data_IF_987245780616
#
_entry.id   IF_987245780616
#
_cell.length_a   1.000
_cell.length_b   1.000
_cell.length_c   1.000
_cell.angle_alpha   90.00
_cell.angle_beta   90.00
_cell.angle_gamma   90.00
#
_symmetry.space_group_name_H-M   'P 1'
#
loop_
_entity.id
_entity.type
_entity.pdbx_description
1 polymer ?
#
# COMPACT_ATOMS: atom_id res chain seq x y z
N UNK A 1 8.69 -13.90 7.97
CA UNK A 1 8.96 -14.06 7.13
C UNK A 1 10.35 -13.22 6.22
N UNK A 2 10.50 -12.37 6.86
CA UNK A 2 10.94 -10.83 6.10
C UNK A 2 12.68 -11.20 6.82
N UNK A 3 13.32 -11.75 5.93
CA UNK A 3 14.51 -12.37 6.47
C UNK A 3 15.46 -11.49 5.85
N UNK A 4 15.01 -10.56 4.65
CA UNK A 4 16.02 -9.12 4.17
C UNK A 4 15.60 -8.10 4.69
N UNK A 5 15.40 -8.01 6.40
CA UNK A 5 15.17 -6.63 6.52
C UNK A 5 15.53 -6.46 7.95
N UNK A 6 16.27 -5.10 7.99
CA UNK A 6 17.10 -5.03 9.68
C UNK A 6 16.28 -3.43 9.81
N UNK A 7 15.22 -3.20 10.63
CA UNK A 7 15.15 -1.83 11.34
C UNK A 7 15.58 -1.20 12.34
N UNK A 8 16.31 -0.22 12.21
CA UNK A 8 16.96 0.47 12.85
C UNK A 8 16.18 1.74 14.01
N UNK A 9 14.71 1.98 13.54
CA UNK A 9 14.38 3.19 13.98
C UNK A 9 12.36 2.39 13.33
N UNK A 10 11.28 3.14 13.99
CA UNK A 10 10.04 3.08 13.74
C UNK A 10 9.55 4.11 12.86
N UNK A 11 10.30 4.99 12.08
CA UNK A 11 9.53 5.86 12.22
C UNK A 11 10.59 5.93 10.55
N UNK A 12 10.90 4.91 10.10
CA UNK A 12 11.58 5.02 8.64
C UNK A 12 12.85 6.20 8.01
N UNK A 13 13.16 6.64 8.83
CA UNK A 13 14.53 7.61 8.62
C UNK A 13 15.29 6.83 8.41
N UNK A 14 15.93 7.62 7.23
CA UNK A 14 17.53 7.08 6.82
C UNK A 14 18.47 6.92 8.29
N UNK A 15 18.91 5.57 8.20
CA UNK A 15 19.65 5.28 9.52
C UNK A 15 20.65 4.23 8.70
N UNK A 16 21.82 4.16 9.16
CA UNK A 16 22.91 3.02 8.67
C UNK A 16 22.35 1.54 9.33
N UNK A 17 22.38 0.70 8.23
CA UNK A 17 21.72 -0.48 8.50
C UNK A 17 20.02 -0.60 8.62
N UNK A 18 19.41 0.43 7.96
CA UNK A 18 17.91 0.27 7.85
C UNK A 18 17.48 0.23 6.51
N UNK A 19 17.58 -1.38 6.42
CA UNK A 19 17.28 -1.53 5.45
C UNK A 19 16.29 -2.72 4.78
N UNK A 20 15.28 -2.78 4.11
CA UNK A 20 14.48 -4.22 3.61
C UNK A 20 14.19 -3.84 2.24
N UNK A 21 13.34 -4.88 1.91
CA UNK A 21 12.80 -5.77 0.39
C UNK A 21 11.64 -5.23 0.11
N UNK A 22 11.58 -4.92 -1.52
CA UNK A 22 10.05 -5.20 -1.47
C UNK A 22 9.33 -6.04 -1.65
N UNK A 23 9.69 -7.37 -1.38
CA UNK A 23 9.01 -8.79 -0.73
C UNK A 23 8.68 -8.66 0.77
N UNK A 24 10.05 -8.14 1.10
CA UNK A 24 9.72 -8.33 2.99
C UNK A 24 8.77 -7.45 3.13
N UNK A 25 8.38 -5.87 2.62
CA UNK A 25 7.43 -5.09 2.61
C UNK A 25 5.93 -5.54 2.32
N UNK A 26 6.29 -6.05 1.27
CA UNK A 26 4.66 -7.35 1.01
C UNK A 26 4.30 -8.01 1.40
N UNK A 27 5.00 -8.88 2.75
CA UNK A 27 4.90 -9.71 3.54
C UNK A 27 4.81 -9.32 4.68
N UNK A 28 4.78 -7.98 5.51
CA UNK A 28 4.34 -7.07 6.39
C UNK A 28 2.98 -6.66 6.71
N UNK A 29 2.89 -5.98 4.22
CA UNK A 29 1.53 -5.07 4.27
C UNK A 29 0.79 -6.91 4.37
N UNK A 30 0.78 -7.75 3.93
CA UNK A 30 -0.17 -9.29 3.98
C UNK A 30 -0.86 -9.60 5.17
N UNK A 31 0.64 -9.34 6.37
CA UNK A 31 0.12 -9.77 7.48
C UNK A 31 -0.84 -8.42 8.44
N UNK A 32 -0.31 -7.06 7.93
CA UNK A 32 -1.13 -6.29 8.51
C UNK A 32 -2.51 -6.28 7.90
N UNK A 33 -3.18 -6.26 6.66
CA UNK A 33 -4.59 -6.52 6.13
C UNK A 33 -5.05 -7.46 6.69
N UNK A 34 -4.78 -8.67 6.53
CA UNK A 34 -5.12 -10.12 6.99
C UNK A 34 -5.56 -9.84 8.71
N UNK A 35 -4.67 -9.44 9.70
CA UNK A 35 -4.99 -9.16 10.74
C UNK A 35 -5.89 -7.83 11.29
N UNK A 36 -5.44 -7.42 10.34
CA UNK A 36 -6.39 -5.70 10.95
C UNK A 36 -6.77 -5.12 9.50
N UNK A 37 -7.71 -5.58 9.18
CA UNK A 37 -8.49 -5.23 7.86
C UNK A 37 -8.91 -3.95 7.87
N UNK A 38 -9.43 -3.68 9.45
CA UNK A 38 -9.73 -2.43 9.71
C UNK A 38 -8.82 -0.91 9.08
N UNK A 39 -7.41 -1.41 8.72
CA UNK A 39 -6.42 -0.25 8.37
C UNK A 39 -6.98 0.44 7.20
N UNK A 40 -7.50 -0.66 6.24
CA UNK A 40 -8.69 0.30 5.03
C UNK A 40 -9.59 1.41 4.89
N UNK A 41 -9.82 1.19 6.23
CA UNK A 41 -10.43 2.62 6.44
C UNK A 41 -9.98 3.86 7.11
N UNK A 42 -8.85 3.64 7.30
CA UNK A 42 -7.94 4.85 7.59
C UNK A 42 -7.17 4.99 6.54
N UNK A 43 -6.73 4.14 5.54
CA UNK A 43 -5.69 4.48 4.35
C UNK A 43 -6.43 5.06 3.04
N UNK A 44 -7.66 4.53 3.14
CA UNK A 44 -8.40 5.09 2.05
C UNK A 44 -8.99 6.86 2.55
N UNK A 45 -8.88 7.66 3.52
CA UNK A 45 -9.17 8.79 3.82
C UNK A 45 -8.17 9.95 2.76
N UNK A 46 -8.69 10.61 2.18
CA UNK A 46 -7.89 11.67 1.24
C UNK A 46 -7.93 13.12 2.16
N UNK A 47 -8.58 13.36 2.84
CA UNK A 47 -8.52 14.71 3.75
C UNK A 47 -9.32 14.58 5.03
N UNK A 48 -8.77 14.91 5.51
CA UNK A 48 -8.93 15.18 7.22
C UNK A 48 -8.60 16.14 8.14
N UNK A 49 -9.44 16.69 8.94
CA UNK A 49 -9.09 18.16 9.54
C UNK A 49 -8.76 17.57 11.32
N UNK A 50 -7.82 17.64 11.80
CA UNK A 50 -7.77 17.72 12.80
C UNK A 50 -7.13 19.36 14.26
N UNK A 51 -7.87 18.93 14.89
CA UNK A 51 -8.26 20.28 16.37
C UNK A 51 -6.89 20.04 17.23
N UNK A 52 -5.75 21.09 17.01
CA UNK A 52 -4.57 21.26 18.27
C UNK A 52 -5.49 22.28 19.07
N UNK A 53 -5.49 21.59 20.25
CA UNK A 53 -5.87 22.33 21.74
C UNK A 53 -4.74 22.84 22.05
N UNK A 54 -4.70 24.09 22.45
CA UNK A 54 -3.21 24.63 23.59
C UNK A 54 -3.89 25.53 24.12
N UNK A 55 -2.98 25.96 25.65
CA UNK A 55 -3.62 27.04 26.45
C UNK A 55 -3.58 28.18 25.99
N UNK A 56 -2.97 28.59 24.49
CA UNK A 56 -3.29 29.51 23.84
C UNK A 56 -4.68 29.58 22.91
N UNK A 57 -5.46 28.71 22.55
CA UNK A 57 -6.11 27.98 21.78
C UNK A 57 -6.28 27.28 20.74
N UNK A 58 -7.44 27.34 19.86
CA UNK A 58 -7.67 25.82 18.93
C UNK A 58 -7.22 26.56 17.95
N UNK A 59 -6.36 25.29 17.52
CA UNK A 59 -6.29 25.56 15.57
C UNK A 59 -6.61 24.34 14.72
N UNK A 60 -6.95 24.94 13.61
CA UNK A 60 -7.15 23.76 12.41
C UNK A 60 -5.68 23.17 12.09
N UNK A 61 -6.00 22.18 11.52
CA UNK A 61 -4.93 21.34 10.56
C UNK A 61 -5.30 20.68 9.61
N UNK A 62 -5.45 21.07 8.35
CA UNK A 62 -5.82 20.33 7.04
C UNK A 62 -4.69 19.10 7.07
N UNK A 63 -5.14 18.04 6.75
CA UNK A 63 -4.38 16.76 6.30
C UNK A 63 -4.59 16.43 4.99
N UNK A 64 -4.07 15.96 3.95
CA UNK A 64 -4.21 15.39 3.07
C UNK A 64 -3.09 14.19 2.75
N UNK A 65 -3.44 12.52 2.36
CA UNK A 65 -3.17 12.09 2.20
C UNK A 65 -2.05 11.49 1.10
N UNK A 66 -1.24 11.43 1.40
CA UNK A 66 0.39 11.11 0.46
C UNK A 66 0.00 10.19 -0.40
N UNK A 67 -0.61 9.33 -0.77
CA UNK A 67 -1.09 8.11 -1.25
C UNK A 67 -1.83 8.32 -2.41
N UNK A 68 -1.65 8.62 -3.94
CA UNK A 68 -2.33 9.58 -4.90
C UNK A 68 -2.86 8.43 -5.10
N UNK A 69 -2.56 6.91 -5.34
CA UNK A 69 -3.20 5.68 -5.84
C UNK A 69 -4.84 5.61 -5.42
N UNK A 70 -5.16 6.36 -4.35
CA UNK A 70 -6.69 6.07 -3.77
C UNK A 70 -7.34 7.15 -4.60
N UNK A 71 -6.81 7.99 -5.56
CA UNK A 71 -7.79 8.65 -6.58
C UNK A 71 -7.47 8.45 -7.63
N UNK A 72 -6.24 7.31 -8.40
CA UNK A 72 -6.17 7.47 -9.50
C UNK A 72 -6.01 5.87 -9.70
N UNK A 73 -6.70 4.93 -8.92
CA UNK A 73 -7.14 3.67 -9.03
C UNK A 73 -8.12 3.49 -7.91
N UNK A 74 -8.92 2.91 -9.43
CA UNK A 74 -10.54 2.40 -8.40
C UNK A 74 -10.67 1.86 -7.35
N UNK A 75 -9.83 0.42 -7.80
CA UNK A 75 -9.62 -0.50 -6.50
C UNK A 75 -8.93 -0.39 -5.37
N UNK A 76 -8.12 0.84 -5.29
CA UNK A 76 -7.49 1.43 -4.48
C UNK A 76 -7.74 1.33 -3.11
N UNK A 77 -7.59 0.36 -2.18
CA UNK A 77 -7.54 0.17 -0.48
C UNK A 77 -6.82 0.84 0.21
N UNK A 78 -5.46 1.08 0.05
CA UNK A 78 -4.15 1.81 0.76
C UNK A 78 -3.12 1.39 0.08
N UNK A 79 -1.89 1.53 0.28
CA UNK A 79 -1.54 1.48 2.43
C UNK A 79 -0.85 2.29 2.70
N UNK A 80 0.43 2.72 2.53
CA UNK A 80 1.95 3.42 2.76
C UNK A 80 2.05 3.99 2.15
N UNK A 81 3.01 5.40 2.30
CA UNK A 81 3.53 5.98 0.96
C UNK A 81 4.96 6.64 1.91
N UNK A 82 6.38 6.21 1.90
CA UNK A 82 7.61 6.82 2.04
C UNK A 82 8.21 7.00 0.80
N UNK A 83 8.99 8.64 1.50
CA UNK A 83 10.15 9.00 0.52
C UNK A 83 11.33 9.55 1.24
N UNK A 84 12.63 9.53 1.49
CA UNK A 84 13.53 9.77 1.55
C UNK A 84 14.61 9.94 0.90
N UNK A 85 16.09 11.07 0.80
CA UNK A 85 16.54 11.51 -0.22
C UNK A 85 17.80 9.86 -0.35
N UNK A 86 17.67 8.83 0.07
CA UNK A 86 18.25 7.60 0.04
C UNK A 86 17.03 6.61 -0.24
N UNK A 87 16.13 6.80 0.11
CA UNK A 87 15.14 5.61 -0.11
C UNK A 87 14.51 5.53 -1.29
N UNK A 88 14.93 6.62 -2.28
CA UNK A 88 13.73 7.08 -3.63
C UNK A 88 11.70 7.39 -2.67
N UNK A 89 10.93 7.00 -3.86
CA UNK A 89 10.12 7.51 -3.24
C UNK A 89 9.50 5.92 -3.54
N UNK A 90 8.83 5.30 -2.28
CA UNK A 90 8.20 4.04 -2.09
C UNK A 90 6.75 4.26 -2.06
N UNK A 91 6.09 2.62 -2.07
CA UNK A 91 4.80 2.35 -2.04
C UNK A 91 4.50 1.05 -1.73
N UNK A 92 3.85 1.17 -0.68
CA UNK A 92 3.29 -0.28 -0.79
C UNK A 92 1.74 -0.20 -0.76
N UNK A 93 1.44 -0.38 -2.32
CA UNK A 93 -0.46 -0.34 -2.21
C UNK A 93 -0.79 -1.72 -2.06
N UNK A 94 -2.39 -1.58 -1.71
CA UNK A 94 -2.92 -2.63 -1.57
C UNK A 94 -4.51 -1.72 -2.73
N UNK A 95 -5.34 -2.59 -3.60
CA UNK A 95 -6.14 -3.08 -3.86
C UNK A 95 -7.06 -4.25 -4.08
N UNK A 96 -8.41 -3.93 -3.97
CA UNK A 96 -9.50 -5.06 -3.83
C UNK A 96 -10.54 -5.10 -5.36
N UNK A 97 -10.24 -5.74 -5.77
CA UNK A 97 -11.40 -6.15 -6.91
C UNK A 97 -12.47 -7.61 -7.35
N UNK A 98 -13.23 -7.67 -7.03
CA UNK A 98 -13.92 -8.74 -6.80
C UNK A 98 -13.82 -9.57 -5.63
N UNK A 99 -13.61 -9.29 -4.73
CA UNK A 99 -12.94 -9.76 -3.21
C UNK A 99 -11.50 -10.38 -3.60
N UNK A 100 -11.30 -10.19 -4.39
CA UNK A 100 -9.28 -9.99 -4.36
C UNK A 100 -8.18 -9.20 -3.99
N UNK A 101 -8.27 -9.25 -3.19
CA UNK A 101 -7.08 -8.10 -2.87
C UNK A 101 -5.52 -8.59 -3.02
N UNK A 102 -4.64 -7.65 -3.77
CA UNK A 102 -3.35 -7.59 -4.29
C UNK A 102 -2.65 -6.83 -3.80
N UNK A 103 -1.99 -7.06 -3.20
CA UNK A 103 -0.40 -6.09 -3.07
C UNK A 103 0.62 -5.69 -3.69
N UNK A 104 0.79 -4.32 -4.30
CA UNK A 104 2.35 -4.31 -5.05
C UNK A 104 2.74 -3.46 -4.32
N UNK A 105 4.34 -3.89 -4.45
CA UNK A 105 5.31 -2.64 -3.86
C UNK A 105 6.21 -2.24 -4.55
N UNK A 106 6.48 -0.93 -4.50
CA UNK A 106 7.90 -0.35 -5.42
C UNK A 106 8.48 0.59 -4.58
N UNK A 107 9.74 0.76 -4.51
CA UNK A 107 10.56 1.12 -3.71
C UNK A 107 11.44 1.92 -4.86
N UNK A 108 12.29 2.76 -4.71
CA UNK A 108 13.28 3.55 -5.50
C UNK A 108 12.32 4.15 -6.05
N UNK A 109 11.44 4.63 -6.64
CA UNK A 109 11.12 5.29 -7.79
C UNK A 109 11.41 6.56 -7.90
N UNK A 110 12.11 6.90 -8.85
CA UNK A 110 12.57 8.68 -9.17
C UNK A 110 11.76 9.45 -8.31
N UNK A 111 10.39 9.22 -9.04
CA UNK A 111 9.01 10.45 -8.12
C UNK A 111 8.17 9.89 -7.67
N UNK A 112 7.43 10.28 -7.25
CA UNK A 112 6.16 10.20 -6.40
C UNK A 112 4.66 9.88 -7.80
N UNK A 113 4.76 10.12 -9.04
CA UNK A 113 4.30 10.16 -10.19
C UNK A 113 4.61 8.81 -10.63
N UNK A 114 5.89 8.27 -10.74
CA UNK A 114 6.30 7.20 -11.18
C UNK A 114 5.84 5.82 -10.76
N UNK A 115 5.99 5.91 -8.96
CA UNK A 115 5.76 5.09 -7.96
C UNK A 115 4.08 4.84 -7.97
N UNK A 116 3.06 5.76 -8.24
CA UNK A 116 2.27 5.25 -8.54
C UNK A 116 1.88 4.78 -9.72
N UNK A 117 2.28 5.14 -10.86
CA UNK A 117 2.19 4.26 -12.06
C UNK A 117 2.70 2.83 -12.54
N UNK A 118 3.58 2.53 -11.55
CA UNK A 118 4.29 1.39 -11.46
C UNK A 118 2.98 0.54 -10.68
N UNK A 119 2.84 1.17 -9.28
CA UNK A 119 2.26 0.27 -8.39
C UNK A 119 0.82 -0.14 -9.64
N UNK A 120 0.27 1.04 -10.38
CA UNK A 120 -0.85 0.27 -11.02
C UNK A 120 -0.88 -0.52 -11.94
N UNK A 121 0.50 -0.26 -12.67
CA UNK A 121 0.93 -1.52 -13.77
C UNK A 121 0.89 -3.09 -12.90
N UNK A 122 1.37 -2.88 -11.57
CA UNK A 122 1.76 -4.15 -11.17
C UNK A 122 0.14 -4.76 -10.68
N UNK A 123 -0.77 -3.98 -10.29
CA UNK A 123 -1.78 -4.28 -9.80
C UNK A 123 -2.59 -4.93 -11.15
N UNK A 124 -2.77 -4.38 -12.25
CA UNK A 124 -3.56 -4.51 -13.63
C UNK A 124 -2.92 -5.76 -13.78
N UNK A 125 -1.15 -6.01 -14.02
CA UNK A 125 -0.87 -7.47 -14.37
C UNK A 125 -1.27 -8.27 -13.33
N UNK A 126 -1.36 -8.21 -12.17
CA UNK A 126 -1.99 -9.26 -11.21
C UNK A 126 -3.31 -9.59 -11.19
N UNK A 127 -4.55 -8.65 -11.68
CA UNK A 127 -5.29 -9.23 -11.76
C UNK A 127 -5.65 -10.01 -13.39
N UNK A 128 -4.79 -9.17 -14.31
CA UNK A 128 -4.65 -9.97 -15.64
C UNK A 128 -4.56 -11.35 -15.49
N UNK A 129 -3.45 -11.83 -14.68
CA UNK A 129 -3.50 -13.37 -14.17
C UNK A 129 -4.37 -13.75 -13.52
N UNK A 130 -4.67 -13.92 -12.06
CA UNK A 130 -6.03 -13.83 -11.98
C UNK A 130 -7.26 -14.50 -12.80
N UNK A 131 -7.41 -13.69 -13.32
CA UNK A 131 -8.69 -13.73 -14.35
C UNK A 131 -8.24 -14.65 -15.16
N UNK A 132 -7.14 -14.73 -16.25
CA UNK A 132 -6.60 -15.82 -16.64
C UNK A 132 -6.60 -17.27 -15.57
N UNK A 133 -6.40 -17.59 -14.78
CA UNK A 133 -6.26 -18.58 -14.03
C UNK A 133 -7.75 -19.08 -13.46
N UNK A 134 -8.51 -18.20 -13.45
CA UNK A 134 -10.14 -18.24 -13.43
C UNK A 134 -10.80 -19.06 -14.19
N UNK A 135 -10.23 -18.34 -15.52
CA UNK A 135 -11.35 -18.68 -16.40
C UNK A 135 -10.43 -20.06 -17.30
N UNK A 136 -9.45 -21.19 -16.47
CA UNK A 136 -8.90 -22.14 -17.15
C UNK A 136 -9.11 -23.08 -15.71
N UNK A 137 -9.55 -22.42 -14.41
CA UNK A 137 -9.91 -23.04 -13.42
C UNK A 137 -11.01 -24.45 -13.24
N UNK A 138 -10.52 -25.60 -13.92
CA UNK A 138 -11.62 -26.48 -14.43
C UNK A 138 -12.81 -26.80 -12.80
N UNK A 139 -12.56 -26.43 -11.83
CA UNK A 139 -13.40 -26.61 -10.60
C UNK A 139 -14.22 -25.46 -10.53
N UNK A 140 -14.59 -24.44 -11.62
CA UNK A 140 -15.17 -23.38 -12.15
C UNK A 140 -16.93 -24.49 -12.90
N UNK A 141 -16.34 -25.80 -12.99
CA UNK A 141 -16.87 -25.66 -14.11
C UNK A 141 -17.57 -27.55 -13.49
N UNK A 142 -16.68 -27.85 -12.50
CA UNK A 142 -17.69 -28.98 -11.68
C UNK A 142 -18.43 -28.71 -10.72
N UNK A 143 -19.89 -28.61 -11.23
CA UNK A 143 -20.67 -28.71 -10.49
C UNK A 143 -20.84 -29.86 -9.53
N UNK A 144 -20.67 -30.00 -8.53
CA UNK A 144 -21.12 -31.22 -7.42
C UNK A 144 -22.52 -31.27 -7.65
N UNK A 145 -22.85 -32.37 -7.99
CA UNK A 145 -24.08 -33.35 -8.26
C UNK A 145 -24.49 -33.65 -6.48
#
# INVERSE_FOLDING_TARGET
GMMNTHFVNCCGLDADGHETTARDVAYMSRELINKYPEIHNYSTIWMDTITHSTRRGNSEFGLTNTNKLIKQYEWATGLKTGSTSLAGFCLSATANKNDIELIAVVMHAPNGKERVADCISLLNYGYGIVSRYEDVNPRKYLKFA
#
